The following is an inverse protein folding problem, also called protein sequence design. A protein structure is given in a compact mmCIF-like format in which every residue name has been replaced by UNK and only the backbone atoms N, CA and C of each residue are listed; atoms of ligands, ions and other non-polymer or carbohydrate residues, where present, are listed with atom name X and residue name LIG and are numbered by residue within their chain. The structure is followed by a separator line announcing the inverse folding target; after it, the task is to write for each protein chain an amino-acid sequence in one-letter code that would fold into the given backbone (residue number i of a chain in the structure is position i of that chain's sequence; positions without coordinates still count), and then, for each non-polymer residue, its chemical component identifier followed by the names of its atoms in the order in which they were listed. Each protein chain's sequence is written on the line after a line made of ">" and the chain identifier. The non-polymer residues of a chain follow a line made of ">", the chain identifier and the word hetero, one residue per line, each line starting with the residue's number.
data_IF_837243775987
#
_entry.id   IF_837243775987
#
_cell.length_a   1.000
_cell.length_b   1.000
_cell.length_c   1.000
_cell.angle_alpha   90.00
_cell.angle_beta   90.00
_cell.angle_gamma   90.00
#
_symmetry.space_group_name_H-M   'P 1'
#
loop_
_entity.id
_entity.type
_entity.pdbx_description
1 polymer ?
#
# COMPACT_ATOMS: atom_id res chain seq x y z
N UNK A 1 -15.21 3.79 1.24
CA UNK A 1 -16.89 2.55 1.07
C UNK A 1 -17.42 3.71 1.47
N UNK A 2 -18.69 3.80 0.46
CA UNK A 2 -20.31 4.61 0.03
C UNK A 2 -21.36 4.03 0.98
N UNK A 3 -22.11 4.58 1.86
CA UNK A 3 -23.22 3.68 2.37
C UNK A 3 -24.49 4.96 2.36
N UNK A 4 -25.83 4.66 1.69
CA UNK A 4 -26.61 5.50 2.03
C UNK A 4 -26.34 7.20 1.70
N UNK A 5 -25.47 6.91 0.67
CA UNK A 5 -24.84 8.47 -0.34
C UNK A 5 -23.51 9.10 0.59
N UNK A 6 -23.07 8.56 1.89
CA UNK A 6 -22.37 8.90 2.73
C UNK A 6 -21.01 8.52 1.81
N UNK A 7 -19.78 8.96 1.66
CA UNK A 7 -18.31 8.50 1.09
C UNK A 7 -17.33 8.63 2.15
N UNK A 8 -16.43 8.12 2.45
CA UNK A 8 -15.58 7.82 3.37
C UNK A 8 -14.31 8.08 2.46
N UNK A 9 -13.44 9.22 3.11
CA UNK A 9 -12.29 9.28 2.44
C UNK A 9 -10.91 9.08 3.84
N UNK A 10 -9.40 8.79 2.43
CA UNK A 10 -8.51 8.93 3.75
C UNK A 10 -8.57 8.22 4.80
N UNK A 11 -7.60 8.28 5.83
CA UNK A 11 -7.95 7.52 6.95
C UNK A 11 -9.29 6.18 6.86
N UNK A 12 -10.61 6.57 7.22
CA UNK A 12 -11.35 6.28 7.15
C UNK A 12 -12.19 5.69 6.13
N UNK A 13 -11.74 6.09 5.05
CA UNK A 13 -11.95 4.75 3.88
C UNK A 13 -10.81 3.49 3.87
N UNK A 14 -9.37 3.67 4.77
CA UNK A 14 -8.46 2.50 4.92
C UNK A 14 -7.30 2.98 3.32
N UNK A 15 -7.32 4.16 3.06
CA UNK A 15 -6.69 4.50 2.01
C UNK A 15 -5.22 5.12 2.52
N UNK A 16 -4.58 4.61 3.74
CA UNK A 16 -3.53 4.92 4.39
C UNK A 16 -2.56 4.26 3.61
N UNK A 17 -1.34 4.22 3.11
CA UNK A 17 -0.39 2.72 2.33
C UNK A 17 0.30 2.60 3.41
N UNK A 18 0.34 1.00 3.87
CA UNK A 18 1.14 0.60 4.76
C UNK A 18 2.49 0.12 4.06
N UNK A 19 3.25 0.67 5.07
CA UNK A 19 5.23 0.38 4.68
C UNK A 19 5.39 1.73 3.88
N UNK A 20 4.65 2.70 3.30
CA UNK A 20 5.58 3.46 2.10
C UNK A 20 5.70 5.01 2.34
N UNK A 21 4.78 5.61 3.89
CA UNK A 21 4.95 6.72 4.20
C UNK A 21 3.99 7.63 3.90
N UNK A 22 3.27 7.08 2.62
CA UNK A 22 2.32 8.21 1.81
C UNK A 22 1.31 8.37 1.99
N UNK A 23 0.84 8.18 3.14
CA UNK A 23 -0.58 8.02 4.03
C UNK A 23 -0.85 9.51 3.54
N UNK A 24 -0.81 10.86 3.79
CA UNK A 24 -0.99 12.44 3.47
C UNK A 24 -1.36 12.57 2.14
N UNK A 25 -0.82 11.34 1.28
CA UNK A 25 -0.97 12.34 0.01
C UNK A 25 -2.39 10.97 -0.77
N UNK A 26 -2.13 9.90 -0.45
CA UNK A 26 -3.62 9.13 -0.45
C UNK A 26 -4.72 9.94 -0.11
N UNK A 27 -4.75 10.23 1.40
CA UNK A 27 -5.70 10.55 1.67
C UNK A 27 -6.10 11.95 1.15
N UNK A 28 -4.98 12.87 0.78
CA UNK A 28 -5.41 14.12 0.06
C UNK A 28 -6.06 13.93 -1.48
N UNK A 29 -5.50 13.06 -2.05
CA UNK A 29 -6.14 12.37 -3.53
C UNK A 29 -7.35 11.76 -3.46
N UNK A 30 -7.95 10.82 -2.64
CA UNK A 30 -8.96 10.42 -2.26
C UNK A 30 -10.09 11.33 -1.93
N UNK A 31 -9.91 12.18 -1.20
CA UNK A 31 -10.47 13.39 -0.95
C UNK A 31 -10.82 14.16 -2.27
N UNK A 32 -9.98 14.51 -2.70
CA UNK A 32 -9.82 15.63 -4.16
C UNK A 32 -11.05 14.07 -5.21
N UNK A 33 -10.63 13.55 -5.23
CA UNK A 33 -12.05 12.35 -6.30
C UNK A 33 -13.20 12.10 -5.93
N UNK A 34 -12.90 12.20 -4.45
CA UNK A 34 -14.37 12.27 -4.39
C UNK A 34 -15.14 13.43 -4.37
N UNK A 35 -14.46 14.53 -4.40
CA UNK A 35 -15.09 15.88 -4.65
C UNK A 35 -15.65 15.61 -6.05
N UNK A 36 -14.90 15.47 -6.55
CA UNK A 36 -15.26 16.15 -8.25
C UNK A 36 -15.52 15.01 -8.87
N UNK A 37 -16.15 13.91 -8.53
CA UNK A 37 -16.83 13.27 -8.82
C UNK A 37 -18.58 13.48 -8.45
N UNK A 38 -18.24 13.65 -6.84
CA UNK A 38 -19.99 13.99 -6.71
C UNK A 38 -20.30 15.33 -7.12
N UNK A 39 -19.21 16.33 -7.36
CA UNK A 39 -20.03 18.02 -7.99
C UNK A 39 -20.10 17.45 -9.73
N UNK A 40 -19.63 16.47 -9.99
CA UNK A 40 -19.67 16.22 -11.64
C UNK A 40 -21.49 15.66 -11.36
N UNK A 41 -21.78 14.54 -10.78
CA UNK A 41 -22.72 13.80 -10.66
C UNK A 41 -23.87 14.99 -10.23
N UNK A 42 -23.61 16.39 -9.00
CA UNK A 42 -24.50 17.00 -8.81
C UNK A 42 -25.25 17.46 -9.82
N UNK A 43 -24.44 17.84 -11.15
CA UNK A 43 -25.35 18.45 -12.26
C UNK A 43 -25.51 20.14 -12.01
N UNK A 44 -24.79 20.84 -11.20
CA UNK A 44 -24.60 22.10 -10.97
C UNK A 44 -25.62 22.49 -9.39
N UNK A 45 -26.16 21.26 -8.64
CA UNK A 45 -27.16 20.86 -7.78
C UNK A 45 -28.19 20.79 -8.00
N UNK A 46 -28.52 20.34 -9.31
CA UNK A 46 -29.74 20.22 -10.01
C UNK A 46 -30.01 18.67 -9.41
N UNK A 47 -29.41 18.27 -8.98
CA UNK A 47 -29.74 16.81 -8.65
C UNK A 47 -28.44 16.25 -7.26
N UNK A 48 -29.01 15.06 -6.37
CA UNK A 48 -27.98 14.25 -5.67
C UNK A 48 -28.06 13.00 -6.20
N UNK A 49 -26.31 12.75 -6.15
CA UNK A 49 -25.65 11.64 -6.53
C UNK A 49 -26.42 10.19 -5.90
N UNK A 50 -26.76 9.53 -6.52
CA UNK A 50 -27.30 7.61 -5.91
C UNK A 50 -25.75 7.10 -5.15
N UNK A 51 -26.15 6.17 -4.22
CA UNK A 51 -25.06 5.56 -4.06
C UNK A 51 -24.04 4.89 -4.81
N UNK A 52 -24.75 4.29 -5.81
CA UNK A 52 -24.03 3.72 -7.22
C UNK A 52 -23.70 4.02 -8.03
N UNK A 53 -23.99 5.74 -8.44
CA UNK A 53 -23.31 6.17 -8.90
C UNK A 53 -21.95 6.64 -8.89
N UNK A 54 -22.04 7.09 -6.88
CA UNK A 54 -20.75 7.48 -6.32
C UNK A 54 -19.97 6.15 -6.65
N UNK A 55 -20.20 4.88 -6.16
CA UNK A 55 -19.66 3.73 -6.09
C UNK A 55 -18.95 3.58 -7.95
N UNK A 56 -19.75 3.46 -8.69
CA UNK A 56 -19.38 3.69 -10.33
C UNK A 56 -18.63 4.63 -10.76
N UNK A 57 -18.20 5.92 -10.06
CA UNK A 57 -17.12 6.65 -10.69
C UNK A 57 -16.50 7.02 -9.39
N UNK A 58 -16.53 7.64 -8.01
CA UNK A 58 -15.37 7.88 -7.12
C UNK A 58 -14.75 6.60 -6.69
N UNK A 59 -15.41 5.71 -6.11
CA UNK A 59 -15.14 4.53 -5.98
C UNK A 59 -14.26 3.32 -7.15
N UNK A 60 -14.45 3.07 -8.17
CA UNK A 60 -14.03 2.54 -9.16
C UNK A 60 -12.96 3.63 -9.69
N UNK A 61 -12.84 5.03 -9.54
CA UNK A 61 -11.78 5.45 -10.64
C UNK A 61 -10.46 5.31 -9.97
N UNK A 62 -11.12 5.50 -8.69
CA UNK A 62 -9.90 5.25 -7.58
C UNK A 62 -9.28 3.78 -7.24
N UNK A 63 -10.01 2.81 -7.10
CA UNK A 63 -9.96 1.17 -7.22
C UNK A 63 -8.94 1.15 -8.04
N UNK A 64 -9.04 1.59 -9.74
CA UNK A 64 -9.00 1.55 -10.68
C UNK A 64 -7.17 2.32 -10.63
N UNK A 65 -6.91 3.15 -10.51
CA UNK A 65 -5.66 4.19 -10.08
C UNK A 65 -4.79 3.49 -9.51
N UNK A 66 -5.85 2.99 -7.88
CA UNK A 66 -4.18 2.80 -6.78
C UNK A 66 -4.59 1.46 -6.23
N UNK A 67 -5.44 0.42 -6.61
CA UNK A 67 -5.76 -0.51 -5.82
C UNK A 67 -4.72 -1.62 -6.43
N UNK A 68 -4.20 -1.71 -7.10
CA UNK A 68 -2.91 -2.32 -7.44
C UNK A 68 -1.69 -2.31 -6.18
N UNK A 69 -1.89 -0.72 -6.29
CA UNK A 69 -1.09 -0.55 -5.00
C UNK A 69 -0.87 -1.02 -4.23
N UNK A 70 -2.05 -0.94 -3.62
CA UNK A 70 -2.57 -1.16 -2.21
C UNK A 70 -2.64 -3.01 -2.27
N UNK A 71 -3.01 -3.51 -3.37
CA UNK A 71 -2.74 -4.76 -3.29
C UNK A 71 -0.99 -5.49 -3.15
N UNK A 72 -0.27 -4.95 -3.81
CA UNK A 72 1.03 -4.84 -3.79
C UNK A 72 1.47 -4.78 -2.34
N UNK A 73 1.20 -3.83 -1.82
CA UNK A 73 1.96 -3.42 -0.60
C UNK A 73 1.24 -4.15 0.69
N UNK A 74 -0.04 -4.71 0.73
CA UNK A 74 -0.43 -5.71 1.44
C UNK A 74 -0.08 -7.28 1.47
N UNK A 75 0.46 -7.23 -0.05
CA UNK A 75 0.55 -8.58 -0.34
C UNK A 75 2.17 -8.48 0.09
N UNK A 76 3.36 -7.44 0.38
CA UNK A 76 4.58 -7.30 0.81
C UNK A 76 4.29 -7.41 2.29
N UNK A 77 3.28 -6.85 2.39
CA UNK A 77 3.22 -6.76 4.41
C UNK A 77 3.01 -8.14 4.98
N UNK A 78 2.23 -8.62 4.27
CA UNK A 78 1.80 -10.04 4.68
C UNK A 78 2.76 -11.20 4.80
N UNK A 79 3.48 -11.38 3.52
CA UNK A 79 4.84 -12.45 2.99
C UNK A 79 5.73 -11.79 4.14
N UNK A 80 6.44 -10.53 4.25
CA UNK A 80 7.78 -10.15 4.68
C UNK A 80 7.76 -10.22 6.28
N UNK A 81 6.58 -9.63 6.70
CA UNK A 81 6.37 -9.38 8.13
C UNK A 81 6.48 -10.15 9.21
N UNK A 82 6.11 -11.46 8.31
CA UNK A 82 5.62 -12.69 9.18
C UNK A 82 6.64 -13.61 9.85
N UNK A 83 7.69 -12.74 9.70
CA UNK A 83 8.94 -13.84 10.38
C UNK A 83 10.24 -12.93 10.48
N UNK A 84 11.13 -13.10 11.56
CA UNK A 84 12.59 -12.66 11.03
C UNK A 84 13.38 -13.02 9.56
N UNK A 85 12.78 -14.34 9.64
CA UNK A 85 13.48 -14.72 8.32
C UNK A 85 13.10 -14.04 7.04
N UNK A 86 11.67 -13.80 7.07
CA UNK A 86 11.20 -13.37 6.23
C UNK A 86 12.24 -11.80 6.33
N UNK A 87 11.71 -10.81 6.99
CA UNK A 87 12.24 -9.64 6.99
C UNK A 87 13.40 -9.17 6.82
N UNK A 88 14.63 -10.29 6.62
CA UNK A 88 16.08 -10.23 6.57
C UNK A 88 15.91 -10.59 4.76
N UNK A 89 14.98 -11.46 4.27
CA UNK A 89 14.56 -11.72 3.09
C UNK A 89 14.10 -10.47 2.36
N UNK A 90 13.10 -9.31 2.59
CA UNK A 90 12.85 -8.08 2.47
C UNK A 90 14.36 -6.70 2.69
N UNK A 91 15.12 -7.29 3.38
CA UNK A 91 16.29 -6.55 3.47
C UNK A 91 17.24 -6.85 2.02
N UNK A 92 17.41 -8.28 2.31
CA UNK A 92 18.18 -8.58 0.87
C UNK A 92 17.78 -8.28 -0.28
N UNK A 93 15.91 -8.35 -0.55
CA UNK A 93 15.62 -7.49 -1.63
C UNK A 93 15.65 -6.25 -2.04
N UNK A 94 15.69 -5.85 -1.22
CA UNK A 94 16.12 -4.03 -1.22
C UNK A 94 17.68 -3.93 -1.28
N UNK A 95 18.70 -5.00 -1.80
CA UNK A 95 19.62 -4.21 -2.10
C UNK A 95 19.69 -4.17 -3.67
N UNK A 96 18.68 -4.87 -4.15
CA UNK A 96 18.87 -4.98 -5.78
C UNK A 96 18.59 -3.33 -6.12
N UNK A 97 19.03 -3.58 -7.22
CA UNK A 97 18.87 -1.56 -7.69
C UNK A 97 17.92 -1.63 -8.70
N UNK A 98 17.01 -2.71 -9.59
CA UNK A 98 15.88 -2.79 -9.39
C UNK A 98 14.51 -2.57 -8.61
N UNK A 99 14.79 -2.91 -7.75
CA UNK A 99 13.72 -3.00 -6.52
C UNK A 99 13.87 -1.50 -6.06
N UNK A 100 15.20 -1.07 -5.87
CA UNK A 100 15.08 0.61 -5.76
C UNK A 100 14.84 1.40 -6.35
N UNK A 101 15.02 1.32 -7.86
CA UNK A 101 14.54 1.96 -8.85
C UNK A 101 12.97 2.29 -9.06
N UNK A 102 12.18 0.88 -8.91
CA UNK A 102 10.70 0.37 -8.61
C UNK A 102 10.38 1.78 -7.88
N UNK A 103 10.94 1.09 -6.44
CA UNK A 103 10.39 1.97 -5.45
C UNK A 103 10.44 3.46 -5.35
N UNK A 104 11.48 3.95 -6.15
CA UNK A 104 11.77 5.55 -6.04
C UNK A 104 10.84 5.89 -7.22
N UNK A 105 10.81 5.38 -8.57
CA UNK A 105 9.66 5.53 -9.13
C UNK A 105 7.99 5.87 -8.77
N UNK A 106 8.33 4.88 -7.93
CA UNK A 106 6.58 4.56 -7.72
C UNK A 106 6.28 5.55 -6.67
N UNK A 107 7.70 6.19 -5.71
CA UNK A 107 7.22 7.12 -4.80
C UNK A 107 7.33 8.13 -5.78
N UNK A 108 7.66 8.59 -6.37
CA UNK A 108 8.05 9.89 -7.55
C UNK A 108 7.05 10.04 -8.24
N UNK A 109 6.38 9.07 -9.48
CA UNK A 109 4.89 9.12 -10.01
C UNK A 109 3.73 8.69 -9.18
N UNK A 110 3.56 8.24 -7.65
CA UNK A 110 2.49 7.81 -7.21
C UNK A 110 1.74 6.76 -7.82
N UNK A 111 2.59 5.82 -8.82
CA UNK A 111 1.64 4.85 -8.96
C UNK A 111 2.75 3.46 -9.10
N UNK A 112 2.05 2.38 -8.62
CA UNK A 112 3.17 1.25 -9.31
C UNK A 112 3.72 1.10 -10.69
N UNK A 113 5.33 1.35 -10.42
CA UNK A 113 5.57 1.33 -11.71
C UNK A 113 6.45 -0.37 -11.58
N UNK A 114 6.72 -0.59 -12.95
CA UNK A 114 6.99 -2.09 -13.20
C UNK A 114 6.37 -2.67 -14.61
N UNK A 115 6.82 -1.95 -15.44
CA UNK A 115 6.93 -2.69 -17.35
C UNK A 115 7.54 -3.36 -17.92
N UNK A 116 8.32 -3.62 -17.06
CA UNK A 116 9.67 -4.46 -17.69
C UNK A 116 9.40 -6.24 -16.81
N UNK A 117 8.06 -7.32 -18.00
CA UNK A 117 8.03 -7.96 -17.39
C UNK A 117 9.14 -9.35 -16.83
N UNK A 118 10.17 -9.19 -17.46
CA UNK A 118 11.47 -9.92 -17.56
C UNK A 118 12.06 -9.90 -15.99
N UNK A 119 12.30 -8.69 -16.05
CA UNK A 119 12.94 -7.97 -14.29
C UNK A 119 11.86 -8.19 -13.63
N UNK A 120 10.31 -8.02 -13.21
CA UNK A 120 9.45 -8.78 -12.51
C UNK A 120 9.48 -10.08 -12.11
N UNK A 121 9.95 -10.94 -13.53
CA UNK A 121 9.96 -12.19 -13.30
C UNK A 121 11.40 -12.86 -12.35
N UNK A 122 12.32 -11.91 -13.09
CA UNK A 122 13.31 -12.16 -12.03
C UNK A 122 13.63 -11.63 -10.79
N UNK A 123 12.80 -10.77 -10.61
CA UNK A 123 12.55 -10.01 -8.93
C UNK A 123 11.96 -11.20 -8.49
N UNK A 124 10.70 -11.54 -8.99
CA UNK A 124 9.75 -12.62 -8.38
C UNK A 124 10.94 -13.71 -7.67
N UNK A 125 11.77 -14.59 -8.95
CA UNK A 125 12.37 -15.29 -8.54
C UNK A 125 13.74 -14.86 -7.11
N UNK A 126 14.35 -14.15 -6.85
CA UNK A 126 15.19 -13.93 -6.39
C UNK A 126 14.26 -13.67 -5.01
N UNK A 127 13.07 -13.05 -4.91
CA UNK A 127 11.99 -12.98 -3.82
C UNK A 127 12.27 -14.31 -3.00
N UNK A 128 11.59 -14.93 -3.81
CA UNK A 128 11.56 -15.93 -3.47
C UNK A 128 12.45 -17.49 -2.76
N UNK A 129 13.26 -17.43 -3.91
CA UNK A 129 14.55 -17.20 -3.52
C UNK A 129 15.43 -16.89 -1.88
N UNK A 130 15.33 -15.57 -1.85
CA UNK A 130 15.99 -15.17 -0.38
C UNK A 130 14.77 -15.63 0.67
N UNK A 131 12.94 -15.42 0.56
CA UNK A 131 12.41 -15.92 1.31
C UNK A 131 12.93 -17.47 1.97
N UNK A 132 13.25 -18.63 0.61
CA UNK A 132 13.31 -19.81 1.37
C UNK A 132 14.62 -19.83 1.83
N UNK A 133 15.87 -18.96 1.91
CA UNK A 133 17.02 -18.97 2.65
C UNK A 133 17.15 -18.48 3.79
N UNK A 134 16.11 -17.00 4.07
CA UNK A 134 15.95 -16.92 5.49
C UNK A 134 15.07 -17.54 5.77
N UNK A 135 13.82 -17.92 5.74
CA UNK A 135 13.41 -19.19 6.76
C UNK A 135 14.25 -20.51 6.86
N UNK A 136 14.89 -20.67 6.14
CA UNK A 136 15.99 -21.99 6.39
C UNK A 136 17.28 -21.43 7.50
N UNK A 137 17.80 -20.24 7.55
CA UNK A 137 19.07 -19.64 8.30
C UNK A 137 17.93 -18.81 9.39
N UNK A 138 17.11 -18.62 9.30
CA UNK A 138 16.74 -17.75 10.61
C UNK A 138 16.80 -18.41 11.66
N UNK A 139 17.10 -17.76 13.26
CA UNK A 139 17.17 -18.25 14.57
C UNK A 139 15.30 -17.64 14.74
N UNK A 140 14.75 -18.50 15.37
CA UNK A 140 13.57 -18.70 16.28
C UNK A 140 13.70 -17.41 16.70
N UNK A 141 11.87 -16.56 16.69
CA UNK A 141 11.93 -15.01 17.75
C UNK A 141 12.42 -15.32 18.55
N UNK A 142 13.05 -14.65 19.44
CA UNK A 142 13.37 -14.34 20.93
C UNK A 142 12.66 -13.17 21.42
N UNK A 143 12.08 -13.32 22.87
CA UNK A 143 11.31 -12.32 23.47
C UNK A 143 12.59 -11.68 23.85
N UNK A 144 12.47 -10.02 23.38
CA UNK A 144 13.12 -9.05 23.43
C UNK A 144 12.92 -8.67 24.76
N UNK A 145 13.29 -8.78 25.81
CA UNK A 145 13.32 -8.21 26.88
C UNK A 145 14.08 -6.87 27.26
N UNK A 146 13.84 -5.70 27.42
CA UNK A 146 14.83 -4.62 27.64
C UNK A 146 14.50 -3.63 28.88
N UNK A 147 14.05 -4.67 30.45
CA UNK A 147 13.95 -3.57 31.32
C UNK A 147 14.35 -2.04 31.89
N UNK A 148 15.19 -1.99 31.23
CA UNK A 148 16.24 -0.60 31.47
C UNK A 148 15.71 0.49 30.82
N UNK A 149 15.24 0.34 29.82
CA UNK A 149 14.89 1.65 29.04
C UNK A 149 12.92 1.92 29.53
N UNK A 150 12.41 0.43 29.71
CA UNK A 150 11.12 0.10 30.15
C UNK A 150 10.95 1.15 31.34
N UNK A 151 11.64 1.13 32.10
CA UNK A 151 11.58 1.63 33.46
C UNK A 151 11.50 3.06 33.78
N UNK A 152 12.54 3.83 32.56
CA UNK A 152 12.86 4.76 32.50
C UNK A 152 11.88 5.98 31.77
N UNK A 153 10.90 5.46 31.21
CA UNK A 153 9.72 5.66 30.07
C UNK A 153 8.16 6.28 30.93
N UNK A 154 8.30 5.55 32.53
CA UNK A 154 7.48 5.59 33.67
C UNK A 154 7.71 7.09 34.84
#
# INVERSE_FOLDING_TARGET
>A
RVVVRAALVGDAAGYVTKCSGEGIYFAAKSGRMAAEAIVKLMQGGSRLPTEAEIKDTYIRDYDRAYGPTYTVLDILQKVFYSSNGAREAFVELCESEYVQQVTFDSYLYKKVQGNNPLKDLQLLGETVSSLIRGNAMAKPDAPINNPVESQKRI
#
